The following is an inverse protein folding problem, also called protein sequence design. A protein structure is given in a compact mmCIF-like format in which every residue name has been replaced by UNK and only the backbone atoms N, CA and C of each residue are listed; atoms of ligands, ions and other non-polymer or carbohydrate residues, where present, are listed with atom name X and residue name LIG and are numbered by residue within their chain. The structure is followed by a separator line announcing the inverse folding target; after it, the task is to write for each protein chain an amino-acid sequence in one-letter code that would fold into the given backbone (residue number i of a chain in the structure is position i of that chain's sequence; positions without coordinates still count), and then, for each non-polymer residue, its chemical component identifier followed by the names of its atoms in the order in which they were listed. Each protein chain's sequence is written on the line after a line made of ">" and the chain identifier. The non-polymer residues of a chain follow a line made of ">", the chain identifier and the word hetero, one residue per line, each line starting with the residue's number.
data_IF_230169141505
#
_entry.id   IF_230169141505
#
_cell.length_a   1.000
_cell.length_b   1.000
_cell.length_c   1.000
_cell.angle_alpha   90.00
_cell.angle_beta   90.00
_cell.angle_gamma   90.00
#
_symmetry.space_group_name_H-M   'P 1'
#
loop_
_entity.id
_entity.type
_entity.pdbx_description
1 polymer ?
#
# COMPACT_ATOMS: atom_id res chain seq x y z
N UNK A 1 2.36 19.87 -2.42
CA UNK A 1 3.00 18.82 -2.55
C UNK A 1 4.64 18.26 -2.64
N UNK A 2 5.34 18.71 -3.37
CA UNK A 2 6.78 18.76 -3.50
C UNK A 2 7.27 19.67 -2.16
N UNK A 3 6.94 20.44 -1.22
CA UNK A 3 6.92 21.03 0.07
C UNK A 3 6.54 20.69 0.50
N UNK A 4 5.49 19.89 0.93
CA UNK A 4 5.29 18.97 1.87
C UNK A 4 5.81 17.42 2.10
N UNK A 5 5.70 17.04 1.60
CA UNK A 5 6.74 15.79 1.77
C UNK A 5 8.29 16.19 1.93
N UNK A 6 8.76 16.80 1.56
CA UNK A 6 10.50 17.22 1.95
C UNK A 6 10.40 17.73 3.42
N UNK A 7 9.35 18.27 4.15
CA UNK A 7 8.78 18.66 5.30
C UNK A 7 8.87 17.32 5.94
N UNK A 8 8.73 16.23 5.91
CA UNK A 8 8.77 15.10 6.21
C UNK A 8 10.06 14.53 7.03
N UNK A 9 10.18 14.36 8.11
CA UNK A 9 11.61 13.68 8.69
C UNK A 9 11.84 12.83 9.38
N UNK A 10 10.78 12.12 9.69
CA UNK A 10 10.03 10.77 10.64
C UNK A 10 10.46 9.66 9.44
N UNK A 11 10.83 8.38 9.93
CA UNK A 11 10.35 7.23 9.40
C UNK A 11 9.15 6.80 8.60
N UNK A 12 9.01 6.71 7.26
CA UNK A 12 8.19 6.80 6.35
C UNK A 12 7.76 5.18 5.63
N UNK A 13 6.68 4.95 5.88
CA UNK A 13 6.37 3.39 5.11
C UNK A 13 4.84 3.80 4.56
N UNK A 14 5.28 3.35 2.71
CA UNK A 14 4.32 3.68 1.88
C UNK A 14 3.96 2.50 0.90
N UNK A 15 2.36 1.48 1.13
CA UNK A 15 1.94 0.55 0.62
C UNK A 15 1.02 0.57 0.19
N UNK A 16 1.14 0.17 -0.93
CA UNK A 16 -0.59 0.31 -1.84
C UNK A 16 -0.41 -1.62 -2.65
N UNK A 17 -1.73 -1.47 -3.14
CA UNK A 17 -1.70 -3.08 -4.03
C UNK A 17 -1.55 -2.94 -5.57
N UNK A 18 -1.16 -3.66 -6.14
CA UNK A 18 -1.32 -3.56 -7.56
C UNK A 18 -2.53 -3.99 -8.33
N UNK A 19 -3.41 -3.99 -7.50
CA UNK A 19 -4.66 -4.76 -8.12
C UNK A 19 -5.48 -3.24 -7.08
N UNK A 20 -5.38 -2.77 -6.84
CA UNK A 20 -5.80 -1.68 -6.52
C UNK A 20 -5.86 -0.68 -8.22
N UNK A 21 -7.03 -0.16 -7.61
CA UNK A 21 -7.87 0.74 -9.67
C UNK A 21 -8.23 1.99 -9.18
N UNK A 22 -8.10 1.91 -7.94
CA UNK A 22 -8.21 3.64 -7.64
C UNK A 22 -7.85 4.77 -7.38
N UNK A 23 -6.23 4.25 -7.23
CA UNK A 23 -5.03 4.91 -7.06
C UNK A 23 -3.76 4.40 -8.18
N UNK A 24 -2.57 4.97 -8.92
CA UNK A 24 -1.47 4.80 -9.29
C UNK A 24 -1.04 3.97 -8.53
N UNK A 25 -0.14 2.59 -8.25
CA UNK A 25 0.50 2.02 -7.36
C UNK A 25 1.46 2.77 -6.80
N UNK A 26 2.16 2.92 -8.27
CA UNK A 26 3.61 3.66 -8.13
C UNK A 26 3.70 4.80 -7.50
N UNK A 27 2.68 5.81 -6.94
CA UNK A 27 2.94 6.69 -6.48
C UNK A 27 3.44 6.58 -4.89
N UNK A 28 3.46 5.38 -4.28
CA UNK A 28 4.16 4.85 -3.00
C UNK A 28 5.49 5.11 -3.43
N UNK A 29 6.43 4.75 -4.42
CA UNK A 29 7.48 5.22 -4.62
C UNK A 29 7.95 6.73 -4.15
N UNK A 30 7.53 8.08 -4.74
CA UNK A 30 7.13 8.98 -4.71
C UNK A 30 7.62 9.67 -3.01
N UNK A 31 7.46 8.51 -2.41
CA UNK A 31 7.39 8.85 -0.90
C UNK A 31 8.71 8.77 -0.44
N UNK A 32 10.00 7.47 -0.80
CA UNK A 32 11.20 7.14 -1.02
C UNK A 32 12.13 8.29 -1.45
N UNK A 33 11.56 8.50 -2.61
CA UNK A 33 12.18 9.59 -3.60
C UNK A 33 12.15 11.63 -2.77
N UNK A 34 10.79 12.16 -2.17
CA UNK A 34 10.59 13.19 -1.94
C UNK A 34 10.54 13.26 0.03
N UNK A 35 11.02 12.78 0.39
CA UNK A 35 10.60 12.92 1.75
C UNK A 35 12.02 12.81 2.54
N UNK A 36 12.64 13.84 3.45
CA UNK A 36 13.76 13.98 4.24
C UNK A 36 14.19 13.12 5.47
N UNK A 37 13.24 11.97 5.58
CA UNK A 37 13.69 10.92 6.58
C UNK A 37 13.83 9.47 5.59
N UNK A 38 14.19 8.59 6.53
CA UNK A 38 14.00 7.49 6.28
C UNK A 38 12.71 6.87 5.15
N UNK A 39 12.32 6.34 4.38
CA UNK A 39 10.97 5.91 3.29
C UNK A 39 11.55 4.79 2.59
N UNK A 40 10.54 4.00 2.92
CA UNK A 40 10.42 2.65 2.25
C UNK A 40 8.84 2.79 1.32
N UNK A 41 8.86 2.20 0.19
CA UNK A 41 7.73 2.00 -0.88
C UNK A 41 7.48 0.95 -1.55
N UNK A 42 6.22 0.03 -1.12
CA UNK A 42 5.73 -0.92 -1.42
C UNK A 42 4.43 -1.44 -2.20
N UNK A 43 4.74 -2.23 -3.41
CA UNK A 43 3.71 -2.80 -4.08
C UNK A 43 3.23 -3.81 -4.48
N UNK A 44 1.81 -4.23 -3.27
CA UNK A 44 1.77 -5.54 -2.99
C UNK A 44 1.20 -6.13 -4.03
N UNK A 45 1.61 -7.14 -5.01
CA UNK A 45 1.03 -7.85 -6.03
C UNK A 45 -0.12 -8.48 -6.03
N UNK A 46 -0.78 -8.85 -5.05
CA UNK A 46 -2.22 -9.51 -4.90
C UNK A 46 -3.15 -8.44 -4.28
N UNK A 47 -2.88 -7.91 -3.51
CA UNK A 47 -3.81 -6.60 -2.54
C UNK A 47 -4.68 -5.68 -3.59
N UNK A 48 -5.86 -5.31 -3.43
CA UNK A 48 -6.69 -4.26 -3.68
C UNK A 48 -6.55 -3.72 -2.99
N UNK A 49 -7.54 -2.44 -3.06
CA UNK A 49 -7.97 -1.15 -2.56
C UNK A 49 -8.55 -1.41 -1.16
N UNK A 50 -9.24 -2.71 -0.78
CA UNK A 50 -9.40 -3.07 0.56
C UNK A 50 -8.33 -3.57 1.42
N UNK A 51 -7.32 -3.20 1.16
CA UNK A 51 -5.90 -4.52 1.86
C UNK A 51 -6.22 -5.92 1.69
N UNK A 52 -6.75 -6.25 1.18
CA UNK A 52 -7.18 -7.86 1.26
C UNK A 52 -6.20 -8.38 -0.27
N UNK A 53 -6.03 -9.19 -0.54
CA UNK A 53 -6.31 -10.09 -1.74
C UNK A 53 -7.09 -10.42 -2.77
N UNK A 54 -6.77 -10.17 -3.51
CA UNK A 54 -7.63 -10.41 -5.01
C UNK A 54 -6.82 -11.19 -6.00
N UNK A 55 -7.72 -12.25 -6.65
CA UNK A 55 -6.82 -13.37 -7.20
C UNK A 55 -7.43 -12.86 -8.61
N UNK A 56 -8.69 -12.43 -8.73
CA UNK A 56 -9.55 -12.17 -9.72
C UNK A 56 -9.27 -10.76 -10.32
N UNK A 57 -9.21 -10.95 -11.67
CA UNK A 57 -8.27 -9.52 -12.69
C UNK A 57 -8.74 -8.15 -12.39
N UNK A 58 -8.41 -7.63 -12.57
CA UNK A 58 -9.00 -5.90 -12.13
C UNK A 58 -9.91 -5.48 -12.82
N UNK A 59 -11.35 -5.16 -12.54
CA UNK A 59 -12.52 -4.83 -13.82
C UNK A 59 -13.26 -3.79 -12.62
N UNK A 60 -13.15 -2.40 -13.37
CA UNK A 60 -14.20 -1.12 -12.86
C UNK A 60 -15.40 -1.87 -12.92
N UNK A 61 -15.97 -2.39 -13.88
CA UNK A 61 -17.60 -3.21 -13.85
C UNK A 61 -17.70 -4.07 -12.92
N UNK A 62 -16.82 -4.59 -12.90
CA UNK A 62 -16.80 -6.02 -11.82
C UNK A 62 -16.89 -5.55 -10.24
N UNK A 63 -15.94 -4.08 -9.98
CA UNK A 63 -15.63 -3.87 -8.94
C UNK A 63 -16.28 -3.82 -7.55
N UNK A 64 -17.36 -3.78 -7.19
CA UNK A 64 -18.57 -3.98 -6.56
C UNK A 64 -18.73 -4.89 -5.80
N UNK A 65 -19.16 -6.27 -6.88
CA UNK A 65 -19.12 -7.71 -6.27
C UNK A 65 -17.39 -7.90 -5.76
N UNK A 66 -16.37 -7.66 -6.66
CA UNK A 66 -15.25 -8.04 -5.94
C UNK A 66 -14.94 -7.37 -4.58
N UNK A 67 -15.00 -6.34 -4.62
CA UNK A 67 -15.40 -5.81 -3.19
C UNK A 67 -15.92 -6.21 -2.19
N UNK A 68 -17.68 -6.48 -2.50
CA UNK A 68 -18.01 -7.46 -1.86
C UNK A 68 -17.82 -8.82 -1.11
N UNK A 69 -17.25 -9.41 -2.24
CA UNK A 69 -16.61 -10.99 -1.78
C UNK A 69 -15.42 -11.27 -1.25
N UNK A 70 -14.53 -9.72 -1.22
CA UNK A 70 -12.89 -9.64 -0.56
C UNK A 70 -13.34 -9.26 0.94
N UNK A 71 -14.47 -8.65 1.36
CA UNK A 71 -14.96 -7.90 2.71
C UNK A 71 -14.65 -8.94 4.02
N UNK A 72 -15.09 -9.98 3.95
CA UNK A 72 -14.65 -11.40 4.52
C UNK A 72 -13.83 -12.18 4.32
N UNK A 73 -12.81 -11.63 3.60
CA UNK A 73 -11.19 -12.43 3.53
C UNK A 73 -10.42 -12.01 4.55
N UNK A 74 -9.34 -12.58 5.10
CA UNK A 74 -8.12 -11.66 6.34
C UNK A 74 -8.12 -10.53 5.08
N UNK A 75 -6.89 -9.47 5.79
CA UNK A 75 -6.04 -8.45 5.14
C UNK A 75 -4.98 -9.24 4.88
N UNK A 76 -4.37 -9.25 3.53
CA UNK A 76 -3.28 -9.54 2.63
C UNK A 76 -2.02 -9.48 4.02
N UNK A 77 -1.47 -11.31 4.30
CA UNK A 77 -0.48 -11.52 5.21
C UNK A 77 0.88 -10.71 4.59
N UNK A 78 1.36 -10.75 3.39
CA UNK A 78 1.97 -9.64 2.64
C UNK A 78 2.39 -8.60 3.51
N UNK A 79 1.10 -7.62 3.12
CA UNK A 79 0.83 -6.35 3.48
C UNK A 79 1.55 -6.36 5.19
N UNK A 80 0.66 -7.17 6.08
CA UNK A 80 1.10 -7.45 7.49
C UNK A 80 2.44 -7.44 7.84
N UNK A 81 2.97 -8.73 6.97
CA UNK A 81 4.76 -8.42 7.00
C UNK A 81 5.31 -7.46 7.45
N UNK A 82 5.03 -6.66 5.94
CA UNK A 82 5.89 -5.86 5.74
C UNK A 82 5.83 -4.26 6.50
N UNK A 83 4.54 -4.29 7.29
CA UNK A 83 4.23 -3.53 8.41
C UNK A 83 5.02 -3.95 9.31
N UNK A 84 5.36 -5.32 9.71
CA UNK A 84 5.28 -5.76 11.12
C UNK A 84 6.90 -5.75 11.39
N UNK A 85 8.09 -5.52 9.62
CA UNK A 85 9.38 -5.74 9.85
C UNK A 85 9.49 -4.16 10.04
N UNK A 86 9.03 -3.42 9.59
CA UNK A 86 8.81 -1.81 9.25
C UNK A 86 9.11 -1.35 11.22
N UNK A 87 7.83 -1.89 11.51
CA UNK A 87 7.91 -1.60 12.89
C UNK A 87 8.60 -2.02 13.99
N UNK A 88 9.37 -3.01 13.73
CA UNK A 88 10.37 -3.59 14.59
C UNK A 88 11.91 -3.16 14.28
N UNK A 89 11.67 -2.49 12.98
CA UNK A 89 13.38 -1.24 12.69
C UNK A 89 12.96 0.39 13.19
N UNK A 90 11.75 0.43 13.42
CA UNK A 90 11.65 2.13 13.64
C UNK A 90 10.41 2.36 14.67
N UNK A 91 9.90 1.70 15.41
CA UNK A 91 8.80 1.65 16.56
C UNK A 91 9.07 0.98 17.80
N UNK A 92 9.37 -0.26 17.46
CA UNK A 92 9.42 -1.41 18.73
C UNK A 92 10.83 -1.30 18.84
#
# INVERSE_FOLDING_TARGET
>A
MKEDLAAITCPVLAITGKKDVQVNPEHVHLFAEKVNGPAEGYNVPKMNHLLRDQEEETSMIKLKSIYKGSLSKPLSAEMLNIIEDWAKRYIL
#
